data_IF_590901206192
#
_entry.id   IF_590901206192
#
_cell.length_a   1.000
_cell.length_b   1.000
_cell.length_c   1.000
_cell.angle_alpha   90.00
_cell.angle_beta   90.00
_cell.angle_gamma   90.00
#
_symmetry.space_group_name_H-M   'P 1'
#
loop_
_entity.id
_entity.type
_entity.pdbx_description
1 polymer ?
#
# COMPACT_ATOMS: atom_id res chain seq x y z
N UNK A 1 0.85 21.13 -7.56
CA UNK A 1 2.31 20.14 -8.62
C UNK A 1 1.97 19.31 -8.24
N UNK A 2 2.38 17.48 -9.20
CA UNK A 2 2.00 16.24 -8.63
C UNK A 2 3.54 15.97 -8.17
N UNK A 3 3.73 15.81 -7.45
CA UNK A 3 5.14 15.80 -6.65
C UNK A 3 4.84 13.87 -6.52
N UNK A 4 5.44 12.74 -7.25
CA UNK A 4 5.78 11.46 -7.43
C UNK A 4 6.04 10.52 -5.91
N UNK A 5 7.14 11.82 -5.47
CA UNK A 5 8.23 11.59 -3.68
C UNK A 5 7.22 11.48 -2.93
N UNK A 6 5.93 11.75 -2.77
CA UNK A 6 4.83 12.32 -2.02
C UNK A 6 4.13 10.96 -1.48
N UNK A 7 3.86 10.21 -2.60
CA UNK A 7 3.55 8.61 -2.53
C UNK A 7 3.90 7.87 -2.06
N UNK A 8 5.37 8.23 -1.87
CA UNK A 8 6.04 7.15 -2.30
C UNK A 8 6.70 6.30 -0.67
N UNK A 9 6.46 6.91 0.49
CA UNK A 9 6.27 6.59 1.92
C UNK A 9 5.32 6.06 2.25
N UNK A 10 4.00 6.18 1.73
CA UNK A 10 2.70 6.09 2.34
C UNK A 10 2.48 4.71 1.69
N UNK A 11 3.13 4.51 0.26
CA UNK A 11 3.14 3.29 -0.88
C UNK A 11 3.99 2.35 -0.24
N UNK A 12 4.64 2.16 0.17
CA UNK A 12 6.01 1.46 1.07
C UNK A 12 5.49 1.13 2.16
N UNK A 13 4.90 1.96 3.28
CA UNK A 13 4.27 1.64 4.28
C UNK A 13 3.22 0.20 4.20
N UNK A 14 2.21 0.54 3.25
CA UNK A 14 1.38 -0.90 2.78
C UNK A 14 2.40 -1.65 2.50
N UNK A 15 3.19 -1.52 1.29
CA UNK A 15 3.92 -3.11 1.17
C UNK A 15 4.59 -3.70 1.86
N UNK A 16 5.35 -3.00 2.95
CA UNK A 16 6.03 -3.83 4.08
C UNK A 16 5.03 -4.30 4.84
N UNK A 17 4.24 -3.90 5.19
CA UNK A 17 3.05 -4.63 6.30
C UNK A 17 2.19 -5.39 5.37
N UNK A 18 1.82 -5.55 3.50
CA UNK A 18 0.94 -6.53 3.30
C UNK A 18 2.21 -7.38 2.95
N UNK A 19 3.32 -7.32 2.64
CA UNK A 19 4.27 -7.97 2.06
C UNK A 19 4.51 -8.87 3.63
N UNK A 20 5.28 -8.17 4.79
CA UNK A 20 4.76 -9.44 5.93
C UNK A 20 3.93 -10.12 6.52
N UNK A 21 2.71 -9.79 5.87
CA UNK A 21 1.65 -10.41 6.23
C UNK A 21 1.31 -11.55 4.86
N UNK A 22 1.42 -11.28 4.00
CA UNK A 22 1.04 -12.46 2.78
C UNK A 22 2.44 -13.02 2.09
N UNK A 23 3.61 -13.20 2.41
CA UNK A 23 4.67 -13.72 2.29
C UNK A 23 5.30 -14.04 3.40
N UNK A 24 5.37 -13.56 4.20
CA UNK A 24 6.08 -13.89 5.61
C UNK A 24 5.30 -14.59 7.08
N UNK A 25 3.76 -14.38 6.94
CA UNK A 25 2.79 -15.10 7.69
C UNK A 25 3.24 -14.00 9.39
N UNK A 26 3.30 -13.00 9.23
CA UNK A 26 4.27 -11.89 10.49
C UNK A 26 3.07 -10.72 10.50
N UNK A 27 2.15 -10.87 11.15
CA UNK A 27 1.56 -9.35 11.77
C UNK A 27 2.44 -8.59 12.65
N UNK A 28 2.53 -7.47 12.01
CA UNK A 28 3.71 -6.14 12.94
C UNK A 28 3.35 -5.86 14.13
N UNK A 29 3.77 -5.03 14.84
CA UNK A 29 3.01 -4.93 15.74
C UNK A 29 1.88 -4.04 15.97
N UNK A 30 2.94 -2.72 14.54
CA UNK A 30 1.96 -1.72 14.55
C UNK A 30 1.43 -1.26 13.37
N UNK A 31 0.97 -2.80 12.49
CA UNK A 31 0.35 -2.46 11.54
C UNK A 31 -0.51 -1.74 11.20
N UNK A 32 -1.57 -1.76 12.45
CA UNK A 32 -2.89 -1.03 12.24
C UNK A 32 -2.74 0.48 12.11
N UNK A 33 -1.74 0.84 12.98
CA UNK A 33 -1.49 2.65 12.92
C UNK A 33 -0.74 3.12 11.68
N UNK A 34 0.19 1.75 11.35
CA UNK A 34 0.59 1.96 9.95
C UNK A 34 0.15 2.56 8.75
N UNK A 35 -1.12 1.50 8.80
CA UNK A 35 -1.95 1.45 7.67
C UNK A 35 -2.94 2.65 8.09
N UNK A 36 -3.30 2.83 9.03
CA UNK A 36 -4.27 3.83 8.90
C UNK A 36 -3.64 5.47 9.12
N UNK A 37 -2.40 5.40 9.39
CA UNK A 37 -1.92 6.77 8.75
C UNK A 37 -1.50 6.75 7.34
N UNK A 38 -0.76 5.50 6.44
CA UNK A 38 -0.78 5.77 5.12
C UNK A 38 -1.92 5.80 4.77
N UNK A 39 -3.15 4.98 5.25
CA UNK A 39 -4.40 5.90 4.60
C UNK A 39 -5.15 7.19 4.50
N UNK A 40 -4.70 7.69 5.33
CA UNK A 40 -5.09 8.94 5.11
C UNK A 40 -4.39 9.85 4.49
N UNK A 41 -2.84 9.21 4.43
CA UNK A 41 -1.67 10.28 3.66
C UNK A 41 -2.36 10.12 2.13
N UNK A 42 -2.62 9.02 1.78
CA UNK A 42 -2.78 8.26 0.43
C UNK A 42 -4.57 9.04 0.24
N UNK A 43 -5.30 9.19 0.68
CA UNK A 43 -6.62 9.80 0.79
C UNK A 43 -6.29 11.77 0.38
N UNK A 44 -4.98 12.12 1.03
CA UNK A 44 -5.34 13.64 0.90
C UNK A 44 -4.61 13.73 -0.72
N UNK A 45 -3.44 12.57 -0.91
CA UNK A 45 -2.79 12.85 -1.84
C UNK A 45 -3.61 12.83 -3.13
N UNK A 46 -4.21 11.23 -3.26
CA UNK A 46 -5.40 10.50 -4.67
C UNK A 46 -6.30 12.19 -4.82
N UNK A 47 -6.76 12.71 -3.97
CA UNK A 47 -7.98 14.10 -3.93
C UNK A 47 -7.39 15.19 -4.54
N UNK A 48 -6.33 15.33 -4.07
CA UNK A 48 -5.29 16.52 -4.47
C UNK A 48 -5.18 16.57 -5.19
N UNK A 49 -4.68 15.27 -6.09
CA UNK A 49 -3.84 15.06 -7.60
C UNK A 49 -5.13 14.38 -8.67
N UNK A 50 -6.50 14.22 -8.35
CA UNK A 50 -7.83 14.19 -8.71
C UNK A 50 -7.45 12.34 -9.10
N UNK A 51 -6.50 11.81 -8.40
CA UNK A 51 -6.13 9.89 -9.18
C UNK A 51 -7.07 8.98 -8.11
N UNK A 52 -7.94 8.44 -9.11
CA UNK A 52 -8.70 7.37 -8.27
C UNK A 52 -8.58 6.19 -7.92
N UNK A 53 -7.13 5.87 -8.34
CA UNK A 53 -6.29 4.93 -7.83
C UNK A 53 -5.51 4.68 -6.78
N UNK A 54 -5.23 6.25 -6.55
CA UNK A 54 -4.59 6.47 -5.18
C UNK A 54 -5.78 6.34 -4.20
N UNK A 55 -6.82 6.87 -4.60
CA UNK A 55 -7.94 6.83 -3.68
C UNK A 55 -8.62 5.67 -3.41
N UNK A 56 -8.99 4.72 -4.66
CA UNK A 56 -9.07 3.43 -4.31
C UNK A 56 -8.24 2.90 -3.20
N UNK A 57 -6.89 2.98 -2.96
CA UNK A 57 -5.67 2.34 -2.56
C UNK A 57 -6.31 2.93 -1.23
N UNK A 58 -6.35 4.33 -0.78
CA UNK A 58 -6.70 4.91 0.15
C UNK A 58 -7.78 3.87 1.17
N UNK A 59 -8.82 3.50 0.60
CA UNK A 59 -10.21 2.64 1.28
C UNK A 59 -9.68 1.69 1.67
N UNK A 60 -9.06 1.15 0.88
CA UNK A 60 -8.94 -0.49 0.98
C UNK A 60 -7.91 -0.83 2.09
N UNK A 61 -6.87 0.22 2.19
CA UNK A 61 -5.72 0.43 3.35
C UNK A 61 -6.77 0.64 4.19
N UNK A 62 -7.55 1.72 5.13
CA UNK A 62 -8.00 1.98 5.48
C UNK A 62 -9.54 0.87 5.96
N UNK A 63 -9.62 -0.20 5.01
CA UNK A 63 -10.61 -1.09 5.56
C UNK A 63 -9.91 -2.08 6.31
N UNK A 64 -9.01 -2.66 5.69
CA UNK A 64 -7.61 -3.50 6.40
C UNK A 64 -7.31 -2.64 7.74
N UNK A 65 -7.28 -1.81 8.44
CA UNK A 65 -7.03 -0.94 9.22
C UNK A 65 -7.56 -1.37 10.20
N UNK A 66 -8.95 -1.05 9.87
CA UNK A 66 -10.41 -1.23 10.41
C UNK A 66 -11.27 -2.82 10.91
N UNK A 67 -11.13 -3.75 9.79
CA UNK A 67 -11.73 -4.78 10.28
C UNK A 67 -10.18 -6.24 10.32
N UNK A 68 -9.08 -5.54 10.12
CA UNK A 68 -8.24 -6.89 10.63
C UNK A 68 -7.00 -7.54 9.33
N UNK A 69 -6.13 -7.04 9.58
CA UNK A 69 -5.05 -7.91 8.22
C UNK A 69 -5.85 -9.10 8.28
N UNK A 70 -6.59 -10.18 8.54
CA UNK A 70 -6.41 -11.73 8.94
C UNK A 70 -7.82 -11.90 8.63
N UNK A 71 -9.01 -10.56 8.77
CA UNK A 71 -10.15 -10.45 8.66
C UNK A 71 -10.63 -10.88 6.90
N UNK A 72 -9.50 -10.06 6.07
CA UNK A 72 -10.31 -10.11 4.82
C UNK A 72 -9.10 -10.36 3.88
N UNK A 73 -8.25 -11.93 4.01
CA UNK A 73 -6.97 -12.08 2.87
C UNK A 73 -7.45 -11.61 1.03
N UNK A 74 -8.99 -11.64 1.15
CA UNK A 74 -8.74 -11.42 -0.50
C UNK A 74 -8.60 -9.63 -0.39
N UNK A 75 -9.04 -8.80 0.18
CA UNK A 75 -8.58 -7.75 0.33
C UNK A 75 -7.64 -7.28 0.71
N UNK A 76 -6.54 -7.94 1.40
CA UNK A 76 -5.07 -7.74 1.33
C UNK A 76 -4.47 -8.04 0.13
N UNK A 77 -5.14 -8.82 -0.41
CA UNK A 77 -4.23 -9.27 -1.80
C UNK A 77 -4.29 -8.43 -2.86
N UNK A 78 -5.74 -7.96 -3.08
CA UNK A 78 -6.10 -6.90 -3.61
C UNK A 78 -5.38 -5.90 -3.54
N UNK A 79 -4.85 -4.98 -2.02
CA UNK A 79 -4.13 -4.22 -1.54
C UNK A 79 -2.93 -4.29 -2.28
N UNK A 80 -2.46 -5.30 -2.51
CA UNK A 80 -0.88 -5.53 -2.54
C UNK A 80 -0.71 -4.96 -3.80
N UNK A 81 -1.88 -6.04 -4.77
CA UNK A 81 -1.85 -5.59 -6.45
C UNK A 81 -2.18 -4.50 -6.83
N UNK A 82 -2.89 -3.45 -6.13
CA UNK A 82 -2.67 -1.78 -6.22
C UNK A 82 -1.60 -1.06 -5.84
N UNK A 83 -0.86 -1.80 -4.92
CA UNK A 83 0.54 -1.09 -4.41
C UNK A 83 1.71 -1.41 -5.57
N UNK A 84 1.61 -2.61 -6.05
CA UNK A 84 2.19 -3.11 -6.84
C UNK A 84 2.57 -2.35 -8.34
N UNK A 85 1.13 -1.83 -9.01
CA UNK A 85 0.78 -0.95 -9.84
C UNK A 85 0.83 -0.07 -10.03
N UNK A 86 1.09 0.55 -8.86
CA UNK A 86 1.39 2.02 -8.47
C UNK A 86 2.88 2.52 -8.53
N UNK A 87 3.77 1.54 -7.40
CA UNK A 87 4.81 1.56 -7.47
C UNK A 87 5.79 1.32 -9.00
N UNK A 88 4.96 0.48 -9.99
CA UNK A 88 5.45 0.53 -11.71
C UNK A 88 5.32 1.67 -12.11
N UNK A 89 3.93 2.46 -11.75
CA UNK A 89 3.21 4.14 -12.58
C UNK A 89 4.61 5.10 -11.98
N UNK A 90 4.60 4.84 -10.88
CA UNK A 90 5.40 5.99 -10.21
C UNK A 90 6.99 5.80 -10.24
N UNK A 91 7.63 5.52 -11.14
CA UNK A 91 9.13 5.34 -11.80
C UNK A 91 10.17 6.15 -10.80
N UNK A 92 9.92 5.31 -9.64
CA UNK A 92 11.33 5.88 -8.74
C UNK A 92 12.31 5.11 -8.82
N UNK A 93 13.73 5.63 -9.08
CA UNK A 93 14.78 4.89 -9.01
C UNK A 93 15.47 4.36 -7.66
N UNK A 94 15.55 3.03 -7.14
CA UNK A 94 16.07 2.97 -6.20
C UNK A 94 14.95 1.81 -5.30
N UNK A 95 13.99 1.70 -5.93
CA UNK A 95 12.38 0.58 -5.71
C UNK A 95 12.73 -0.66 -5.94
N UNK A 96 12.62 -1.67 -5.40
CA UNK A 96 12.39 -3.18 -5.47
C UNK A 96 11.03 -2.97 -6.45
N UNK A 97 11.38 -3.82 -7.82
CA UNK A 97 9.89 -4.14 -8.24
C UNK A 97 9.45 -5.21 -8.30
N UNK A 98 7.85 -5.51 -8.26
CA UNK A 98 7.08 -6.68 -8.67
C UNK A 98 8.30 -7.97 -9.16
N UNK A 99 8.76 -7.97 -10.05
CA UNK A 99 9.42 -8.78 -11.78
C UNK A 99 11.15 -9.12 -10.66
N UNK A 100 11.47 -7.99 -9.44
CA UNK A 100 12.52 -8.68 -8.18
C UNK A 100 12.20 -9.94 -7.59
N UNK A 101 13.24 -11.09 -7.92
CA UNK A 101 13.09 -12.12 -7.27
C UNK A 101 12.53 -12.26 -6.19
N UNK A 102 11.90 -10.94 -4.55
CA UNK A 102 11.24 -11.44 -4.11
C UNK A 102 9.91 -10.64 -3.78
N UNK A 103 8.64 -10.60 -5.12
CA UNK A 103 7.76 -10.34 -4.91
C UNK A 103 6.61 -11.82 -5.74
N UNK A 104 6.44 -12.70 -5.29
CA UNK A 104 6.00 -14.24 -5.62
C UNK A 104 5.33 -14.27 -4.18
N UNK A 105 4.03 -13.62 -4.56
CA UNK A 105 3.00 -14.38 -3.61
C UNK A 105 2.12 -15.64 -3.52
#
# INVERSE_FOLDING_TARGET
>A
MREPAMLYEPIIEVRDVLESFLADDIVLADWQDTLSAASVRLFELGVAWSDPDVVELSRMTRQLAGEGLTGDLSLARLAANNVARLLENVRIPGVPRPEDDNWAF
#
